data_IF_186615220280
#
_entry.id   IF_186615220280
#
_cell.length_a   1.000
_cell.length_b   1.000
_cell.length_c   1.000
_cell.angle_alpha   90.00
_cell.angle_beta   90.00
_cell.angle_gamma   90.00
#
_symmetry.space_group_name_H-M   'P 1'
#
loop_
_entity.id
_entity.type
_entity.pdbx_description
1 polymer ?
#
# COMPACT_ATOMS: atom_id res chain seq x y z
N UNK A 1 -30.99 -29.65 -27.40
CA UNK A 1 -31.57 -28.86 -26.28
C UNK A 1 -30.36 -29.12 -24.84
N UNK A 2 -29.32 -30.01 -24.95
CA UNK A 2 -28.60 -30.58 -23.70
C UNK A 2 -27.29 -29.74 -23.88
N UNK A 3 -26.89 -29.43 -24.82
CA UNK A 3 -25.52 -28.95 -24.62
C UNK A 3 -25.49 -27.67 -24.45
N UNK A 4 -26.27 -26.93 -24.87
CA UNK A 4 -26.22 -25.35 -24.74
C UNK A 4 -26.75 -24.97 -23.12
N UNK A 5 -26.70 -26.29 -22.25
CA UNK A 5 -27.25 -25.72 -20.95
C UNK A 5 -26.04 -25.96 -20.07
N UNK A 6 -25.05 -26.85 -20.72
CA UNK A 6 -23.98 -27.18 -20.03
C UNK A 6 -22.95 -26.17 -20.10
N UNK A 7 -22.76 -25.57 -21.65
CA UNK A 7 -21.88 -24.56 -22.14
C UNK A 7 -22.68 -23.19 -21.25
N UNK A 8 -24.03 -22.63 -20.62
CA UNK A 8 -24.09 -21.97 -19.90
C UNK A 8 -23.54 -22.13 -18.48
N UNK A 9 -24.04 -23.02 -17.60
CA UNK A 9 -23.41 -23.62 -16.49
C UNK A 9 -22.10 -23.41 -16.49
N UNK A 10 -20.96 -24.05 -17.17
CA UNK A 10 -19.79 -23.34 -17.46
C UNK A 10 -19.28 -22.17 -17.30
N UNK A 11 -19.85 -21.12 -18.22
CA UNK A 11 -19.26 -19.75 -18.04
C UNK A 11 -20.11 -18.98 -16.80
N UNK A 12 -21.29 -19.62 -16.54
CA UNK A 12 -21.55 -19.07 -14.96
C UNK A 12 -20.44 -19.52 -13.98
N UNK A 13 -20.11 -21.11 -14.00
CA UNK A 13 -19.49 -20.96 -12.89
C UNK A 13 -17.71 -20.23 -13.23
N UNK A 14 -17.19 -20.11 -14.51
CA UNK A 14 -16.09 -19.45 -14.41
C UNK A 14 -15.79 -18.11 -14.07
N UNK A 15 -17.00 -17.91 -14.42
CA UNK A 15 -17.39 -15.77 -14.24
C UNK A 15 -17.68 -15.92 -12.63
N UNK A 16 -18.46 -16.92 -11.80
CA UNK A 16 -18.22 -16.41 -10.70
C UNK A 16 -16.61 -16.60 -9.75
N UNK A 17 -16.28 -17.98 -10.19
CA UNK A 17 -14.76 -17.69 -9.67
C UNK A 17 -14.13 -16.89 -10.11
N UNK A 18 -14.19 -16.66 -11.22
CA UNK A 18 -13.33 -14.61 -11.54
C UNK A 18 -13.85 -13.47 -10.61
N UNK A 19 -15.18 -13.62 -10.38
CA UNK A 19 -15.71 -12.26 -9.33
C UNK A 19 -14.63 -12.76 -7.76
N UNK A 20 -15.20 -14.02 -7.56
CA UNK A 20 -14.41 -14.54 -6.43
C UNK A 20 -12.74 -14.20 -5.91
N UNK A 21 -12.30 -14.70 -7.01
CA UNK A 21 -10.90 -14.75 -7.11
C UNK A 21 -10.78 -13.02 -6.99
N UNK A 22 -11.22 -12.11 -7.64
CA UNK A 22 -10.79 -10.79 -7.78
C UNK A 22 -11.64 -10.09 -6.11
N UNK A 23 -12.76 -10.44 -5.61
CA UNK A 23 -12.97 -10.11 -4.79
C UNK A 23 -12.32 -10.53 -3.79
N UNK A 24 -11.86 -11.68 -3.30
CA UNK A 24 -10.60 -11.53 -2.39
C UNK A 24 -9.14 -11.52 -2.92
N UNK A 25 -9.01 -10.68 -3.93
CA UNK A 25 -7.96 -10.06 -4.07
C UNK A 25 -7.93 -8.94 -3.12
N UNK A 26 -9.35 -8.28 -3.22
CA UNK A 26 -9.81 -6.68 -2.82
C UNK A 26 -10.12 -7.03 -1.29
N UNK A 27 -10.46 -8.06 -0.81
CA UNK A 27 -10.57 -7.53 0.61
C UNK A 27 -9.40 -8.48 1.46
N UNK A 28 -8.69 -8.07 2.08
CA UNK A 28 -7.43 -8.93 2.66
C UNK A 28 -7.42 -8.49 4.21
N UNK A 29 -8.32 -7.91 5.13
CA UNK A 29 -8.02 -7.70 6.28
C UNK A 29 -8.67 -8.92 6.86
N UNK A 30 -8.25 -10.04 7.77
CA UNK A 30 -8.77 -10.65 8.61
C UNK A 30 -9.83 -10.60 9.37
N UNK A 31 -10.79 -11.30 9.89
CA UNK A 31 -12.01 -11.07 10.57
C UNK A 31 -11.49 -10.82 12.36
N UNK A 32 -10.07 -11.14 12.57
CA UNK A 32 -9.89 -10.91 13.54
C UNK A 32 -9.15 -9.26 13.71
N UNK A 33 -9.20 -8.54 14.01
CA UNK A 33 -8.57 -7.18 14.03
C UNK A 33 -7.58 -7.01 15.10
N UNK A 34 -7.40 -7.63 16.39
CA UNK A 34 -6.31 -7.11 16.96
C UNK A 34 -7.07 -6.12 18.01
N UNK A 35 -8.35 -6.07 18.36
CA UNK A 35 -8.60 -5.42 19.07
C UNK A 35 -8.88 -3.96 18.65
N UNK A 36 -8.44 -3.63 17.19
CA UNK A 36 -8.67 -2.39 16.40
C UNK A 36 -10.60 -2.01 16.17
N UNK A 37 -10.95 -1.36 16.16
CA UNK A 37 -12.52 -1.00 16.80
C UNK A 37 -12.76 -1.21 14.71
N UNK A 38 -13.56 -1.31 14.35
CA UNK A 38 -14.33 -0.80 13.01
C UNK A 38 -15.10 0.31 13.33
N UNK A 39 -15.13 1.75 12.20
CA UNK A 39 -16.26 3.07 12.01
C UNK A 39 -16.38 2.73 10.86
N UNK A 40 -18.02 3.36 10.70
CA UNK A 40 -18.17 4.26 9.45
C UNK A 40 -18.27 5.22 9.07
N UNK A 41 -17.52 5.44 8.05
CA UNK A 41 -17.54 6.95 6.90
C UNK A 41 -18.87 7.00 6.26
N UNK A 42 -19.16 7.76 6.15
CA UNK A 42 -20.20 8.56 5.50
C UNK A 42 -20.20 8.21 4.13
N UNK A 43 -21.17 7.47 3.78
CA UNK A 43 -21.38 6.73 1.82
C UNK A 43 -21.07 8.02 1.31
N UNK A 44 -21.18 9.09 1.22
CA UNK A 44 -21.18 9.88 -0.14
C UNK A 44 -19.86 10.11 -0.17
N UNK A 45 -19.06 10.37 1.18
CA UNK A 45 -17.82 10.62 1.04
C UNK A 45 -17.14 9.64 1.00
N UNK A 46 -16.71 8.33 0.33
CA UNK A 46 -16.34 7.07 0.63
C UNK A 46 -15.19 7.08 -0.47
N UNK A 47 -14.63 8.54 -0.91
CA UNK A 47 -13.54 8.51 -2.33
C UNK A 47 -12.95 9.56 -1.59
N UNK A 48 -13.72 10.32 -0.47
CA UNK A 48 -12.87 11.49 0.18
C UNK A 48 -12.15 11.43 1.33
N UNK A 49 -11.68 9.92 2.22
CA UNK A 49 -11.41 9.82 3.11
C UNK A 49 -9.72 9.45 3.01
N UNK A 50 -8.63 9.43 3.98
CA UNK A 50 -7.40 8.70 3.68
C UNK A 50 -7.67 7.49 3.93
N UNK A 51 -6.97 6.31 2.68
CA UNK A 51 -7.15 5.38 2.93
C UNK A 51 -5.22 5.19 2.86
N UNK A 52 -5.42 4.44 4.05
CA UNK A 52 -3.70 3.55 4.07
C UNK A 52 -3.23 2.26 3.25
N UNK A 53 -2.74 2.61 1.76
CA UNK A 53 -1.96 1.91 1.22
C UNK A 53 -0.91 1.09 1.44
N UNK A 54 -0.43 0.32 1.18
CA UNK A 54 0.19 -1.00 1.76
C UNK A 54 0.92 -1.34 0.24
N UNK A 55 2.19 -1.42 -0.29
CA UNK A 55 2.19 -1.61 -1.41
C UNK A 55 3.20 -2.50 -1.34
N UNK A 56 2.34 -4.08 -2.22
CA UNK A 56 3.32 -5.55 -2.48
C UNK A 56 4.26 -5.21 -3.22
N UNK A 57 5.28 -5.86 -2.96
CA UNK A 57 6.53 -5.67 -3.63
C UNK A 57 7.11 -7.27 -4.22
N UNK A 58 7.86 -7.23 -5.06
CA UNK A 58 8.72 -8.79 -5.54
C UNK A 58 10.01 -8.08 -4.77
N UNK A 59 10.53 -9.13 -3.80
CA UNK A 59 11.95 -9.07 -3.15
C UNK A 59 12.57 -10.40 -3.31
N UNK A 60 13.89 -10.18 -3.74
CA UNK A 60 14.97 -10.90 -4.35
C UNK A 60 15.38 -12.36 -3.01
N UNK A 61 15.15 -12.06 -1.50
CA UNK A 61 15.24 -13.02 -0.32
C UNK A 61 13.96 -12.62 0.08
N UNK A 62 13.75 -14.21 1.17
CA UNK A 62 12.19 -13.49 1.77
C UNK A 62 10.95 -14.07 1.06
N UNK A 63 10.26 -14.69 1.71
CA UNK A 63 8.75 -14.87 1.09
C UNK A 63 8.18 -13.76 1.88
N UNK A 64 7.16 -12.84 0.75
CA UNK A 64 6.56 -11.83 1.61
C UNK A 64 6.40 -10.89 2.58
N UNK A 65 8.16 -10.49 2.56
CA UNK A 65 8.52 -9.11 3.35
C UNK A 65 7.53 -7.96 2.88
N UNK A 66 6.86 -8.17 2.50
CA UNK A 66 6.05 -6.46 2.32
C UNK A 66 4.94 -6.86 3.28
N UNK A 67 4.46 -7.63 3.72
CA UNK A 67 3.30 -8.70 4.67
C UNK A 67 3.93 -8.09 5.97
N UNK A 68 5.18 -8.17 6.19
CA UNK A 68 5.13 -8.00 7.35
C UNK A 68 4.60 -6.74 8.57
N UNK A 69 4.07 -7.37 9.77
CA UNK A 69 3.50 -6.99 10.73
C UNK A 69 1.76 -6.59 9.90
N UNK A 70 1.33 -7.17 8.60
CA UNK A 70 0.30 -6.97 8.16
C UNK A 70 -0.81 -8.54 8.79
N UNK A 71 -2.00 -7.88 9.09
CA UNK A 71 -2.62 -6.48 8.85
C UNK A 71 -2.40 -5.55 10.13
N UNK A 72 -2.03 -5.59 11.26
CA UNK A 72 -1.99 -5.26 12.43
C UNK A 72 -1.53 -3.70 12.64
N UNK A 73 -0.55 -3.69 12.02
CA UNK A 73 0.01 -2.29 11.62
C UNK A 73 -0.70 -1.40 10.98
N UNK A 74 -1.32 -2.07 9.37
CA UNK A 74 -2.19 -1.08 8.71
C UNK A 74 -3.32 -0.62 9.29
N UNK A 75 -4.06 -1.62 10.04
CA UNK A 75 -5.03 -1.29 11.43
C UNK A 75 -4.81 -0.27 12.49
N UNK A 76 -3.65 -0.10 12.95
CA UNK A 76 -3.59 0.71 14.22
C UNK A 76 -3.11 1.62 13.52
N UNK A 77 -2.64 2.20 12.28
CA UNK A 77 -1.79 3.11 12.36
C UNK A 77 -3.19 4.33 11.07
N UNK A 78 -4.16 3.54 10.78
CA UNK A 78 -5.58 3.89 10.55
C UNK A 78 -5.90 4.19 11.83
N UNK A 79 -6.10 3.42 12.31
CA UNK A 79 -7.19 4.07 13.90
C UNK A 79 -6.51 5.06 14.71
N UNK A 80 -5.19 5.14 14.61
CA UNK A 80 -4.43 6.16 15.09
C UNK A 80 -4.75 7.38 14.49
N UNK A 81 -4.52 7.46 13.56
CA UNK A 81 -4.85 8.47 12.80
C UNK A 81 -6.28 9.36 12.59
N UNK A 82 -7.37 8.51 12.99
CA UNK A 82 -8.39 8.54 12.83
C UNK A 82 -8.92 9.14 14.64
N UNK A 83 -7.84 8.47 15.50
CA UNK A 83 -8.37 9.27 16.47
C UNK A 83 -7.70 10.74 17.29
N UNK A 84 -6.45 10.73 16.62
CA UNK A 84 -5.78 11.95 16.78
C UNK A 84 -5.41 12.90 16.10
N UNK A 85 -6.51 12.93 15.04
CA UNK A 85 -6.47 14.35 14.13
C UNK A 85 -7.91 14.59 13.55
N UNK A 86 -8.66 15.18 13.05
CA UNK A 86 -9.95 15.12 12.35
C UNK A 86 -10.38 14.25 10.91
N UNK A 87 -9.29 14.02 10.59
CA UNK A 87 -8.99 13.16 9.21
C UNK A 87 -9.86 12.12 9.15
N UNK A 88 -10.56 12.06 8.16
CA UNK A 88 -11.62 10.49 8.25
C UNK A 88 -10.74 9.56 7.39
N UNK A 89 -10.38 8.37 8.12
CA UNK A 89 -9.84 7.21 7.44
C UNK A 89 -10.14 6.08 7.11
N UNK A 90 -10.08 5.42 5.79
CA UNK A 90 -10.46 3.96 5.63
C UNK A 90 -10.47 3.13 6.82
N UNK A 91 -11.15 2.21 7.54
CA UNK A 91 -10.81 1.48 8.74
C UNK A 91 -10.58 -0.28 7.86
N UNK A 92 -10.34 -0.35 6.37
CA UNK A 92 -9.75 -1.60 5.99
C UNK A 92 -8.19 -1.20 5.06
N UNK A 93 -8.05 0.17 4.58
CA UNK A 93 -6.81 0.55 3.73
C UNK A 93 -6.92 -0.71 2.21
N UNK A 94 -6.20 -0.62 1.65
CA UNK A 94 -5.47 -1.56 0.42
C UNK A 94 -4.20 -1.71 0.44
N UNK A 95 -4.14 -3.13 -0.24
CA UNK A 95 -2.85 -3.48 -0.56
C UNK A 95 -2.87 -3.40 -2.07
N UNK A 96 -1.79 -2.65 -2.63
CA UNK A 96 -1.79 -2.33 -4.09
C UNK A 96 0.02 -2.45 -4.82
N UNK A 97 -0.47 -3.29 -5.80
CA UNK A 97 1.45 -3.26 -6.83
C UNK A 97 1.53 -1.77 -7.30
N UNK A 98 2.51 -1.68 -7.01
CA UNK A 98 3.20 -0.52 -8.28
C UNK A 98 2.47 -0.13 -9.76
N UNK A 99 1.94 -0.90 -10.32
CA UNK A 99 1.52 -1.17 -11.73
C UNK A 99 0.30 -0.91 -11.58
N UNK A 100 -0.69 -1.17 -10.64
CA UNK A 100 -1.98 -0.70 -10.22
C UNK A 100 -2.76 0.31 -10.56
N UNK A 101 -3.31 0.56 -11.38
CA UNK A 101 -3.99 1.53 -12.40
C UNK A 101 -5.04 2.17 -11.40
N UNK A 102 -5.54 2.05 -10.24
CA UNK A 102 -6.06 2.59 -8.85
C UNK A 102 -4.90 2.89 -7.95
N UNK A 103 -3.67 2.82 -8.04
CA UNK A 103 -2.59 3.24 -7.25
C UNK A 103 -3.01 5.26 -7.07
N UNK A 104 -2.89 5.73 -8.55
CA UNK A 104 -3.08 7.62 -9.05
C UNK A 104 -4.34 7.75 -7.63
N UNK A 105 -4.80 6.83 -7.73
CA UNK A 105 -6.24 8.02 -6.55
C UNK A 105 -5.83 7.85 -5.30
N UNK A 106 -4.61 6.95 -5.03
CA UNK A 106 -3.97 7.21 -3.47
C UNK A 106 -2.82 8.40 -3.14
N UNK A 107 -3.18 9.47 -2.61
CA UNK A 107 -1.98 10.31 -2.16
C UNK A 107 -0.80 9.68 -1.56
N UNK A 108 -0.95 8.36 -0.68
CA UNK A 108 -0.29 8.32 0.01
C UNK A 108 0.32 7.10 0.20
N UNK A 109 1.67 6.14 0.00
CA UNK A 109 1.77 4.56 0.36
C UNK A 109 2.63 4.35 0.73
N UNK A 110 3.02 3.42 1.26
CA UNK A 110 3.07 2.63 2.27
C UNK A 110 4.48 1.46 1.84
N UNK A 111 5.46 1.29 2.47
CA UNK A 111 6.33 0.13 1.92
C UNK A 111 7.01 0.18 3.07
N UNK A 112 7.35 -1.40 3.84
CA UNK A 112 7.49 -2.07 5.01
C UNK A 112 8.68 -2.76 4.47
N UNK A 113 9.79 -3.14 5.26
CA UNK A 113 11.12 -4.28 5.33
C UNK A 113 11.35 -4.23 3.85
N UNK A 114 12.14 -2.92 3.51
CA UNK A 114 12.75 -2.86 1.70
C UNK A 114 13.87 -3.42 1.88
N UNK A 115 14.69 -3.79 2.37
CA UNK A 115 15.77 -4.08 2.60
C UNK A 115 16.44 -5.10 1.43
N UNK A 116 14.94 -6.05 1.16
CA UNK A 116 14.99 -6.65 -0.25
C UNK A 116 14.77 -7.17 -1.64
N UNK A 117 14.02 -5.67 -1.29
CA UNK A 117 13.23 -5.06 -2.46
C UNK A 117 13.57 -4.95 -3.76
N UNK A 118 13.13 -5.16 -4.75
CA UNK A 118 13.30 -5.34 -6.41
C UNK A 118 12.47 -5.44 -6.97
N UNK A 119 12.63 -3.75 -7.87
CA UNK A 119 11.96 -3.36 -8.61
C UNK A 119 12.16 -4.00 -10.15
N UNK A 120 10.57 -4.56 -10.88
CA UNK A 120 10.57 -4.29 -12.22
C UNK A 120 10.98 -3.35 -12.93
N UNK A 121 11.34 -2.96 -14.19
CA UNK A 121 11.45 -1.55 -15.04
C UNK A 121 10.22 -0.92 -15.09
N UNK A 122 9.41 -1.47 -15.10
CA UNK A 122 7.66 -0.84 -15.06
C UNK A 122 7.37 -0.45 -13.51
N UNK A 123 7.51 -1.37 -12.74
CA UNK A 123 7.18 -0.63 -11.17
C UNK A 123 8.38 0.79 -10.84
N UNK A 124 9.61 0.77 -11.62
CA UNK A 124 10.21 1.97 -11.03
C UNK A 124 9.92 3.03 -11.76
N UNK A 125 9.00 3.14 -13.24
CA UNK A 125 9.03 3.36 -14.05
C UNK A 125 7.41 4.26 -13.48
N UNK A 126 6.52 3.37 -13.30
CA UNK A 126 5.48 3.65 -12.27
C UNK A 126 5.93 4.47 -11.16
N UNK A 127 6.32 4.00 -10.07
CA UNK A 127 6.80 4.54 -8.98
C UNK A 127 7.53 6.35 -9.09
N UNK A 128 8.22 6.27 -10.26
CA UNK A 128 8.35 7.23 -10.40
C UNK A 128 7.60 8.71 -10.97
N UNK A 129 6.52 8.14 -11.75
CA UNK A 129 5.47 8.78 -12.18
C UNK A 129 4.40 9.65 -11.31
N UNK A 130 4.17 8.54 -10.16
CA UNK A 130 3.32 8.48 -8.84
C UNK A 130 3.97 9.84 -8.14
N UNK A 131 5.35 9.57 -7.74
CA UNK A 131 5.82 10.51 -6.71
C UNK A 131 5.84 11.87 -7.56
N UNK A 132 6.19 12.41 -9.37
CA UNK A 132 6.51 13.33 -10.09
C UNK A 132 5.08 13.75 -9.78
N UNK A 133 3.69 13.13 -9.98
CA UNK A 133 2.40 13.50 -9.65
C UNK A 133 1.73 14.19 -8.58
N UNK A 134 2.39 14.13 -7.28
CA UNK A 134 2.69 14.17 -6.08
C UNK A 134 1.92 13.25 -5.11
N UNK A 135 2.30 12.59 -5.43
CA UNK A 135 2.23 10.73 -4.61
C UNK A 135 3.27 11.34 -3.46
N UNK A 136 3.02 10.34 -2.43
CA UNK A 136 3.92 10.40 -1.01
C UNK A 136 4.08 9.09 -0.95
N UNK A 137 5.51 8.50 -0.52
CA UNK A 137 5.66 7.19 -0.18
C UNK A 137 6.51 7.21 1.11
N UNK A 138 6.11 6.27 1.96
CA UNK A 138 6.97 6.20 3.53
C UNK A 138 7.65 4.80 2.92
N UNK A 139 8.73 4.80 3.82
CA UNK A 139 9.33 3.40 3.54
C UNK A 139 9.84 3.16 4.69
N UNK A 140 9.35 2.06 5.41
CA UNK A 140 9.90 1.80 6.97
C UNK A 140 10.46 0.16 7.32
N UNK A 141 11.03 0.11 8.55
CA UNK A 141 12.03 -1.02 8.83
C UNK A 141 13.64 -1.38 8.03
N UNK A 142 14.57 -0.60 8.43
CA UNK A 142 15.52 -1.06 7.75
C UNK A 142 16.41 -1.94 8.97
N UNK A 143 17.10 -3.17 8.21
CA UNK A 143 18.24 -3.40 9.43
C UNK A 143 19.35 -3.52 8.92
N UNK A 144 19.73 -2.57 9.03
CA UNK A 144 21.50 -2.06 8.37
C UNK A 144 21.53 -1.45 7.68
N UNK A 145 22.87 -1.16 7.42
CA UNK A 145 23.34 -0.74 6.05
C UNK A 145 23.09 -1.26 4.65
N UNK A 146 22.85 -2.37 4.72
CA UNK A 146 23.21 -3.63 3.33
C UNK A 146 21.56 -3.43 2.88
N UNK A 147 20.68 -3.04 3.82
CA UNK A 147 19.46 -2.72 3.63
C UNK A 147 19.01 -1.61 3.14
N UNK A 148 19.68 -0.77 3.36
CA UNK A 148 19.55 0.71 3.30
C UNK A 148 19.79 1.45 1.70
N UNK A 149 21.34 0.28 1.46
CA UNK A 149 22.17 1.04 -0.18
C UNK A 149 21.14 0.04 -1.09
N UNK A 150 20.68 -1.04 -1.00
CA UNK A 150 19.45 -2.10 -1.78
C UNK A 150 18.66 -1.23 -1.93
N UNK A 151 17.73 -0.62 -0.84
CA UNK A 151 17.07 0.72 -1.25
C UNK A 151 17.21 1.43 -1.94
N UNK A 152 18.13 2.46 -1.66
CA UNK A 152 18.99 3.19 -2.11
C UNK A 152 19.15 3.11 -3.71
N UNK A 153 19.97 2.02 -4.00
CA UNK A 153 20.19 1.65 -5.47
C UNK A 153 18.66 1.59 -6.12
N UNK A 154 17.57 1.07 -5.39
CA UNK A 154 16.40 0.87 -6.43
C UNK A 154 15.88 2.10 -6.77
N UNK A 155 16.14 3.15 -5.13
CA UNK A 155 15.38 4.27 -6.14
C UNK A 155 16.37 5.17 -7.07
N UNK A 156 17.95 4.82 -7.60
CA UNK A 156 18.16 5.31 -8.33
C UNK A 156 17.88 4.90 -9.64
N UNK A 157 17.24 3.56 -9.58
CA UNK A 157 16.64 3.01 -11.14
C UNK A 157 15.03 4.09 -11.18
N UNK A 158 14.31 4.38 -10.29
CA UNK A 158 13.16 5.63 -10.14
C UNK A 158 13.68 6.82 -10.65
N UNK A 159 14.81 7.50 -9.55
CA UNK A 159 14.69 8.50 -9.68
C UNK A 159 16.81 8.66 -10.50
N UNK A 160 17.06 8.43 -11.46
CA UNK A 160 19.00 8.20 -11.13
C UNK A 160 19.47 9.99 -11.01
N UNK A 161 19.32 10.71 -11.10
CA UNK A 161 19.59 12.02 -11.02
C UNK A 161 19.43 12.42 -9.66
N UNK A 162 18.44 11.98 -8.90
CA UNK A 162 18.25 12.27 -7.72
C UNK A 162 19.14 11.68 -6.09
N UNK A 163 19.80 12.78 -5.37
CA UNK A 163 19.96 12.01 -3.98
C UNK A 163 19.25 12.01 -3.49
N UNK A 164 19.49 11.13 -2.37
CA UNK A 164 18.86 10.84 -0.81
C UNK A 164 19.43 11.59 -0.13
N UNK A 165 18.94 12.66 0.45
CA UNK A 165 19.38 13.65 1.49
C UNK A 165 18.55 13.14 2.88
N UNK A 166 19.54 13.85 3.93
CA UNK A 166 18.78 13.66 5.64
C UNK A 166 18.07 14.77 5.58
N UNK A 167 16.30 14.82 6.09
CA UNK A 167 15.66 16.07 6.34
C UNK A 167 16.26 16.54 7.56
N UNK A 168 16.63 17.98 7.79
CA UNK A 168 17.13 18.37 9.51
C UNK A 168 15.93 18.22 9.61
N UNK A 169 15.99 18.29 11.38
CA UNK A 169 14.97 18.12 12.43
C UNK A 169 14.06 19.58 12.37
N UNK A 170 14.36 20.99 11.79
CA UNK A 170 13.58 21.71 11.49
C UNK A 170 12.71 21.50 10.43
N UNK A 171 12.57 20.61 9.55
CA UNK A 171 11.87 20.49 8.16
C UNK A 171 10.69 20.71 9.10
N UNK A 172 9.43 21.20 7.88
CA UNK A 172 7.80 21.08 8.38
C UNK A 172 7.27 19.28 8.68
N UNK A 173 7.51 18.58 8.27
CA UNK A 173 7.20 17.29 8.60
C UNK A 173 7.29 17.00 9.89
N UNK A 174 8.43 17.27 10.53
CA UNK A 174 8.21 16.79 11.96
C UNK A 174 7.53 17.58 13.10
N UNK A 175 7.34 18.77 12.43
CA UNK A 175 6.02 19.57 12.92
C UNK A 175 4.92 20.09 12.52
N UNK A 176 4.43 19.00 12.29
CA UNK A 176 2.52 18.84 11.39
C UNK A 176 1.84 18.75 12.50
N UNK A 177 1.82 18.11 13.38
CA UNK A 177 0.63 17.55 14.41
C UNK A 177 1.36 17.45 15.62
N UNK A 178 2.32 16.86 15.82
CA UNK A 178 3.42 17.23 17.15
C UNK A 178 4.93 17.65 16.63
N UNK A 179 5.35 18.52 17.19
CA UNK A 179 6.36 19.33 17.24
C UNK A 179 6.92 18.44 17.94
N UNK A 180 8.05 17.62 17.05
CA UNK A 180 9.10 16.18 17.59
C UNK A 180 10.41 17.10 17.41
N UNK A 181 11.40 16.69 18.83
CA UNK A 181 12.23 17.27 18.92
C UNK A 181 13.88 15.69 18.71
#
# INVERSE_FOLDING_TARGET
MKKSLISLAVICASLIVVTISIGQYRRSIPADRGGVPEWKNDPEFRHDVFTFVRVRYNSHQGWRRWATDYPDSDLNFSYRLQQLTSMKVDPEGRILELTDKELFDYPFIYMIEPGSLEFTEEEATCLRRYLLNGGFMMVDDFWGEAEWDNFAMEMKRVFPERELVDIPLEHPIFHCVYDLK
#
